data_IF_133215041985
#
_entry.id   IF_133215041985
#
_cell.length_a   1.000
_cell.length_b   1.000
_cell.length_c   1.000
_cell.angle_alpha   90.00
_cell.angle_beta   90.00
_cell.angle_gamma   90.00
#
_symmetry.space_group_name_H-M   'P 1'
#
loop_
_entity.id
_entity.type
_entity.pdbx_description
1 polymer ?
#
# COMPACT_ATOMS: atom_id res chain seq x y z
N UNK A 1 7.29 11.60 26.12
CA UNK A 1 7.67 10.85 25.32
C UNK A 1 7.52 9.11 25.13
N UNK A 2 6.72 8.79 23.77
CA UNK A 2 5.95 7.86 24.13
C UNK A 2 6.89 6.85 22.79
N UNK A 3 7.17 6.04 23.06
CA UNK A 3 8.02 4.93 22.36
C UNK A 3 6.96 4.52 21.46
N UNK A 4 6.60 4.45 20.62
CA UNK A 4 6.12 3.80 19.43
C UNK A 4 7.08 2.52 19.01
N UNK A 5 6.85 1.69 19.82
CA UNK A 5 7.76 -0.07 19.57
C UNK A 5 6.08 -1.02 19.20
N UNK A 6 5.15 -0.58 18.14
CA UNK A 6 4.24 -1.76 18.36
C UNK A 6 4.77 -2.88 17.36
N UNK A 7 5.81 -4.42 17.49
CA UNK A 7 5.74 -5.45 17.50
C UNK A 7 4.45 -5.75 16.44
N UNK A 8 3.73 -5.27 15.69
CA UNK A 8 2.45 -6.29 14.85
C UNK A 8 3.17 -7.56 14.88
N UNK A 9 2.72 -8.04 15.36
CA UNK A 9 2.31 -9.92 15.11
C UNK A 9 2.09 -10.13 13.69
N UNK A 10 2.89 -10.43 13.04
CA UNK A 10 2.31 -10.98 11.90
C UNK A 10 1.32 -11.88 11.54
N UNK A 11 -0.36 -11.46 11.26
CA UNK A 11 -1.39 -11.78 11.33
C UNK A 11 -0.73 -12.50 9.54
N UNK A 12 -1.19 -14.37 10.32
CA UNK A 12 -0.80 -15.49 9.30
C UNK A 12 -1.26 -14.99 7.31
N UNK A 13 -1.20 -14.28 6.90
CA UNK A 13 -1.93 -14.14 5.38
C UNK A 13 -0.98 -15.07 4.90
N UNK A 14 -1.06 -16.02 5.05
CA UNK A 14 -0.66 -17.56 4.11
C UNK A 14 -1.27 -16.98 2.60
N UNK A 15 -0.14 -16.25 1.90
CA UNK A 15 -0.62 -15.70 0.70
C UNK A 15 0.09 -16.95 -0.49
N UNK A 16 -1.15 -17.59 -0.37
CA UNK A 16 -0.36 -18.88 -1.35
C UNK A 16 0.09 -18.46 -2.36
N UNK A 17 0.26 -17.14 -3.25
CA UNK A 17 0.66 -16.58 -4.39
C UNK A 17 2.13 -16.56 -4.29
N UNK A 18 3.09 -16.51 -3.31
CA UNK A 18 4.51 -16.94 -3.30
C UNK A 18 5.07 -17.91 -3.53
N UNK A 19 4.08 -19.24 -3.03
CA UNK A 19 4.86 -20.49 -3.75
C UNK A 19 4.56 -20.72 -5.45
N UNK A 20 3.78 -19.95 -6.44
CA UNK A 20 3.36 -20.15 -7.55
C UNK A 20 3.89 -19.54 -8.35
N UNK A 21 4.28 -18.10 -7.98
CA UNK A 21 4.72 -16.89 -9.15
C UNK A 21 6.31 -16.44 -9.06
N UNK A 22 7.17 -17.39 -8.14
CA UNK A 22 8.49 -17.36 -8.54
C UNK A 22 9.21 -15.98 -8.52
N UNK A 23 9.04 -15.31 -7.69
CA UNK A 23 9.66 -14.00 -7.42
C UNK A 23 10.53 -13.96 -6.61
N UNK A 24 11.11 -14.71 -6.28
CA UNK A 24 12.18 -14.68 -5.42
C UNK A 24 13.56 -15.37 -6.06
N UNK A 25 13.75 -15.64 -7.37
CA UNK A 25 14.69 -15.78 -8.19
C UNK A 25 14.86 -15.33 -9.49
N UNK A 26 13.40 -15.13 -10.74
CA UNK A 26 14.19 -15.00 -11.52
C UNK A 26 14.88 -13.98 -12.08
N UNK A 27 15.68 -14.39 -12.31
CA UNK A 27 16.94 -13.70 -13.19
C UNK A 27 16.27 -12.87 -14.11
N UNK A 28 16.74 -11.35 -14.66
CA UNK A 28 16.32 -10.21 -15.43
C UNK A 28 16.62 -10.55 -17.04
N UNK A 29 15.55 -10.39 -17.87
CA UNK A 29 15.91 -11.34 -19.35
C UNK A 29 17.11 -10.34 -19.94
N UNK A 30 17.94 -9.46 -19.50
CA UNK A 30 19.34 -9.24 -19.67
C UNK A 30 20.21 -9.18 -18.16
N UNK A 31 21.27 -9.14 -18.36
CA UNK A 31 22.07 -8.41 -17.32
C UNK A 31 22.52 -7.36 -17.59
N UNK A 32 22.21 -6.27 -16.95
CA UNK A 32 23.07 -4.89 -17.09
C UNK A 32 23.52 -4.51 -15.95
N UNK A 33 24.25 -3.76 -16.35
CA UNK A 33 24.78 -3.24 -15.04
C UNK A 33 25.03 -1.63 -14.79
N UNK A 34 24.27 -1.24 -13.83
CA UNK A 34 24.04 0.28 -13.20
C UNK A 34 25.08 0.58 -12.90
N UNK A 35 24.77 2.15 -13.11
CA UNK A 35 25.16 3.66 -12.28
C UNK A 35 24.58 4.44 -12.27
N UNK A 36 24.08 4.50 -10.83
CA UNK A 36 23.07 5.07 -10.15
C UNK A 36 23.29 6.87 -10.04
N UNK A 37 23.55 7.61 -10.68
CA UNK A 37 24.98 8.65 -10.51
C UNK A 37 23.58 9.95 -11.02
N UNK A 38 21.96 9.75 -11.57
CA UNK A 38 21.38 11.08 -11.46
C UNK A 38 20.15 10.42 -11.18
N UNK A 39 19.23 11.13 -10.64
CA UNK A 39 17.60 10.85 -10.44
C UNK A 39 16.66 9.73 -11.39
N UNK A 40 17.47 10.31 -12.48
CA UNK A 40 17.16 9.54 -13.79
C UNK A 40 17.31 7.95 -13.64
N UNK A 41 19.10 7.74 -13.23
CA UNK A 41 19.60 6.72 -13.28
C UNK A 41 18.79 5.75 -12.42
N UNK A 42 18.26 6.47 -10.95
CA UNK A 42 17.72 5.93 -10.24
C UNK A 42 16.46 5.53 -10.23
N UNK A 43 15.67 6.11 -10.69
CA UNK A 43 14.34 6.00 -11.93
C UNK A 43 14.19 5.06 -12.95
N UNK A 44 14.92 5.04 -13.44
CA UNK A 44 15.26 3.80 -14.21
C UNK A 44 15.77 2.40 -14.11
N UNK A 45 16.18 2.56 -12.81
CA UNK A 45 16.85 1.61 -12.75
C UNK A 45 15.66 1.02 -11.63
N UNK A 46 15.05 1.51 -10.97
CA UNK A 46 13.77 1.18 -9.78
C UNK A 46 12.89 0.66 -11.32
N UNK A 47 12.39 0.73 -12.00
CA UNK A 47 11.22 0.79 -12.63
C UNK A 47 11.80 -0.68 -13.28
N UNK A 48 12.95 -0.54 -14.23
CA UNK A 48 13.39 -2.02 -14.93
C UNK A 48 13.42 -3.22 -13.93
N UNK A 49 14.42 -2.82 -12.40
CA UNK A 49 14.61 -4.17 -11.67
C UNK A 49 13.32 -4.60 -10.39
N UNK A 50 13.02 -3.26 -10.39
CA UNK A 50 11.18 -3.46 -9.17
C UNK A 50 10.26 -3.64 -9.76
N UNK A 51 9.75 -1.84 -10.51
CA UNK A 51 8.53 -2.18 -11.30
C UNK A 51 7.74 -2.94 -11.87
N UNK A 52 8.59 -3.27 -12.84
CA UNK A 52 8.41 -4.35 -14.14
C UNK A 52 7.91 -5.38 -13.70
N UNK A 53 8.97 -5.92 -12.61
CA UNK A 53 8.56 -7.27 -12.44
C UNK A 53 7.18 -7.40 -11.68
N UNK A 54 7.33 -6.64 -10.62
CA UNK A 54 6.09 -6.55 -9.52
C UNK A 54 4.90 -6.16 -10.59
N UNK A 55 4.71 -5.67 -11.39
CA UNK A 55 3.66 -5.28 -12.27
C UNK A 55 3.16 -6.67 -12.92
N UNK A 56 4.10 -7.11 -13.28
CA UNK A 56 3.69 -9.05 -13.87
C UNK A 56 2.66 -9.56 -13.30
N UNK A 57 2.81 -9.47 -11.97
CA UNK A 57 1.86 -10.01 -11.10
C UNK A 57 0.60 -9.28 -10.97
N UNK A 58 0.36 -7.98 -11.31
CA UNK A 58 -0.74 -7.21 -11.60
C UNK A 58 -1.24 -7.69 -13.25
N UNK A 59 -0.32 -7.92 -13.57
CA UNK A 59 -1.41 -8.27 -15.25
C UNK A 59 -2.94 -8.08 -15.89
N UNK A 60 -3.34 -8.88 -15.06
CA UNK A 60 -4.67 -9.40 -15.19
C UNK A 60 -6.00 -8.56 -13.71
N UNK A 61 -5.30 -9.48 -12.63
CA UNK A 61 -6.50 -9.17 -11.63
C UNK A 61 -6.15 -8.68 -10.68
N UNK A 62 -6.04 -7.67 -9.99
CA UNK A 62 -6.56 -5.89 -11.25
C UNK A 62 -5.47 -5.78 -12.24
N UNK A 63 -5.40 -5.88 -12.85
CA UNK A 63 -4.70 -4.71 -14.07
C UNK A 63 -3.90 -3.45 -13.42
N UNK A 64 -2.62 -3.80 -13.03
CA UNK A 64 -2.51 -2.91 -12.56
C UNK A 64 -1.88 -1.67 -13.64
N UNK A 65 -2.06 0.05 -13.31
CA UNK A 65 -1.59 0.70 -14.57
C UNK A 65 -0.63 1.42 -13.86
N UNK A 66 0.53 1.44 -14.52
CA UNK A 66 1.61 2.60 -13.82
C UNK A 66 1.55 3.65 -14.53
N UNK A 67 1.89 4.95 -14.21
CA UNK A 67 2.16 6.32 -14.93
C UNK A 67 3.38 7.41 -14.10
N UNK A 68 3.66 7.73 -15.39
CA UNK A 68 4.85 8.45 -14.43
C UNK A 68 4.45 9.83 -14.71
N UNK A 69 4.87 10.74 -13.83
CA UNK A 69 5.14 12.17 -13.64
C UNK A 69 3.50 12.45 -14.12
N UNK A 70 2.87 12.30 -13.47
CA UNK A 70 1.39 12.45 -14.10
C UNK A 70 0.81 13.47 -12.47
N UNK A 71 -0.06 13.94 -12.61
CA UNK A 71 -1.06 15.04 -11.84
C UNK A 71 -1.70 14.15 -11.21
N UNK A 72 -2.71 14.59 -9.77
CA UNK A 72 -3.60 13.86 -9.23
C UNK A 72 -4.63 13.98 -10.55
N UNK A 73 -5.36 12.59 -10.23
CA UNK A 73 -6.61 12.21 -10.91
C UNK A 73 -7.71 13.58 -10.40
N UNK A 74 -7.46 14.61 -9.86
CA UNK A 74 -8.65 15.55 -9.78
C UNK A 74 -9.36 17.22 -10.52
N UNK A 75 -9.58 17.11 -10.39
CA UNK A 75 -10.46 18.45 -11.27
C UNK A 75 -9.92 19.38 -10.84
N UNK A 76 -9.10 19.94 -9.48
CA UNK A 76 -8.10 20.65 -9.52
C UNK A 76 -6.83 20.57 -10.15
N UNK A 77 -6.48 21.93 -10.70
CA UNK A 77 -5.68 21.93 -11.47
C UNK A 77 -4.21 22.49 -10.42
N UNK A 78 -3.39 20.84 -9.93
CA UNK A 78 -2.16 20.82 -9.07
C UNK A 78 -1.29 20.91 -9.98
N UNK A 79 0.07 21.69 -9.23
CA UNK A 79 1.31 21.94 -10.06
C UNK A 79 2.58 21.09 -10.02
N UNK A 80 2.11 20.44 -8.94
CA UNK A 80 2.98 18.88 -8.82
C UNK A 80 2.88 17.78 -9.28
N UNK A 81 3.68 17.27 -10.00
CA UNK A 81 3.55 15.64 -10.05
C UNK A 81 4.54 15.26 -9.39
N UNK A 82 4.12 13.88 -9.28
CA UNK A 82 4.78 12.67 -8.67
C UNK A 82 5.18 11.58 -9.35
N UNK A 83 6.56 10.92 -9.22
CA UNK A 83 7.67 10.20 -9.98
C UNK A 83 6.40 9.04 -10.97
N UNK A 84 5.69 8.56 -9.77
CA UNK A 84 5.20 7.42 -10.20
C UNK A 84 3.70 7.07 -9.37
N UNK A 85 2.43 7.45 -10.30
CA UNK A 85 1.35 6.66 -9.73
C UNK A 85 0.54 5.69 -10.38
N UNK A 86 0.64 4.37 -9.16
CA UNK A 86 -0.05 2.61 -9.36
C UNK A 86 -1.41 3.38 -9.29
N UNK A 87 -2.42 2.51 -10.62
CA UNK A 87 -3.82 2.90 -10.63
C UNK A 87 -4.26 1.51 -10.90
N UNK A 88 -6.06 1.45 -10.37
CA UNK A 88 -6.65 0.32 -11.09
C UNK A 88 -7.79 1.63 -11.74
N UNK A 89 -8.29 0.71 -13.29
CA UNK A 89 -9.98 1.00 -13.43
C UNK A 89 -10.53 0.03 -13.24
N UNK A 90 -11.75 0.27 -12.82
CA UNK A 90 -12.98 -0.21 -12.21
C UNK A 90 -14.46 0.55 -12.84
N UNK A 91 -15.13 -0.02 -14.10
CA UNK A 91 -16.09 1.10 -14.56
C UNK A 91 -14.96 2.10 -15.59
N UNK A 92 -15.92 3.16 -15.26
CA UNK A 92 -15.37 4.08 -15.79
C UNK A 92 -14.58 5.28 -14.72
N UNK A 93 -14.31 4.83 -13.55
CA UNK A 93 -13.56 5.26 -12.14
C UNK A 93 -12.28 4.89 -11.88
N UNK A 94 -11.35 5.28 -12.21
CA UNK A 94 -9.87 5.37 -11.95
C UNK A 94 -9.73 5.37 -10.29
N UNK A 95 -8.87 4.50 -9.55
CA UNK A 95 -8.64 4.67 -8.59
C UNK A 95 -7.23 4.52 -7.94
N UNK A 96 -6.33 5.67 -7.18
CA UNK A 96 -5.07 5.42 -7.21
C UNK A 96 -4.76 4.19 -6.22
N UNK A 97 -3.75 3.45 -6.02
CA UNK A 97 -3.67 2.40 -5.51
C UNK A 97 -2.24 3.11 -4.34
N UNK A 98 -1.42 3.29 -5.00
CA UNK A 98 -0.29 3.90 -4.49
C UNK A 98 0.26 4.90 -5.03
N UNK A 99 1.52 6.05 -4.51
CA UNK A 99 2.24 6.66 -4.84
C UNK A 99 3.38 6.83 -5.08
N UNK A 100 4.15 7.32 -5.44
CA UNK A 100 5.74 7.19 -5.22
C UNK A 100 6.91 8.07 -5.49
N UNK A 101 7.64 8.55 -5.03
CA UNK A 101 8.49 9.78 -5.15
C UNK A 101 10.15 9.08 -5.39
N UNK A 102 10.81 9.65 -6.57
CA UNK A 102 12.19 8.88 -6.67
C UNK A 102 12.91 10.34 -6.43
N UNK A 103 14.60 9.99 -5.68
CA UNK A 103 15.35 10.85 -5.00
C UNK A 103 16.68 10.42 -5.45
N UNK A 104 17.82 10.77 -5.43
CA UNK A 104 18.93 10.56 -5.02
C UNK A 104 19.65 10.82 -3.83
N UNK A 105 19.97 9.79 -3.77
CA UNK A 105 21.00 9.63 -2.27
C UNK A 105 20.73 10.79 -1.30
N UNK A 106 19.55 10.52 -0.89
CA UNK A 106 19.22 11.47 0.15
C UNK A 106 18.25 11.64 1.52
N UNK A 107 17.82 9.76 1.47
CA UNK A 107 17.55 8.82 2.52
C UNK A 107 18.22 8.51 3.43
N UNK A 108 18.02 9.42 4.81
CA UNK A 108 18.65 8.79 6.18
C UNK A 108 17.89 7.56 6.55
N UNK A 109 18.29 6.38 6.01
CA UNK A 109 18.11 4.92 6.95
C UNK A 109 17.30 5.33 8.30
N UNK A 110 18.56 5.72 8.96
CA UNK A 110 18.13 5.15 10.72
C UNK A 110 17.04 6.65 11.26
N UNK A 111 17.22 7.60 10.50
CA UNK A 111 16.30 8.38 11.08
C UNK A 111 14.69 7.76 10.79
N UNK A 112 14.01 7.43 9.28
CA UNK A 112 13.31 6.78 9.11
C UNK A 112 12.55 5.28 9.43
N UNK A 113 13.60 4.73 10.11
CA UNK A 113 13.71 3.14 10.58
C UNK A 113 13.15 3.58 11.73
N UNK A 114 13.81 4.53 12.73
CA UNK A 114 13.63 4.68 13.87
C UNK A 114 12.62 6.13 14.53
N UNK A 115 11.60 5.96 13.44
CA UNK A 115 10.72 7.29 13.34
C UNK A 115 11.01 8.46 14.02
N UNK A 116 12.01 9.04 14.02
CA UNK A 116 12.93 10.22 14.66
C UNK A 116 13.58 11.09 13.45
N UNK A 117 13.22 12.00 13.05
CA UNK A 117 13.18 12.89 12.01
C UNK A 117 13.83 14.02 12.00
N UNK A 118 15.28 13.85 12.47
CA UNK A 118 15.93 15.35 13.00
C UNK A 118 16.52 16.02 12.18
N UNK A 119 16.92 15.79 10.98
CA UNK A 119 17.88 16.02 9.75
C UNK A 119 16.62 17.04 9.10
N UNK A 120 17.35 18.71 9.12
CA UNK A 120 16.05 19.59 7.96
C UNK A 120 15.35 18.79 7.01
N UNK A 121 16.65 18.36 6.07
CA UNK A 121 16.16 17.77 4.64
C UNK A 121 15.37 16.78 4.56
N UNK A 122 15.17 15.65 5.63
CA UNK A 122 14.11 14.30 6.09
C UNK A 122 13.04 15.01 6.41
N UNK A 123 13.55 16.39 6.93
CA UNK A 123 11.68 16.68 7.76
C UNK A 123 11.10 17.29 6.63
N UNK A 124 11.25 18.07 5.61
CA UNK A 124 11.16 18.42 4.43
C UNK A 124 10.85 17.02 3.15
N UNK A 125 11.12 16.75 3.37
CA UNK A 125 11.13 15.42 2.18
C UNK A 125 10.05 14.56 2.94
N UNK A 126 9.86 14.35 4.51
CA UNK A 126 8.14 13.96 5.03
C UNK A 126 7.06 14.56 4.81
N UNK A 127 7.56 16.28 4.91
CA UNK A 127 6.37 16.87 4.67
C UNK A 127 5.64 16.77 3.89
N UNK A 128 6.78 16.79 1.95
CA UNK A 128 6.78 16.85 1.28
C UNK A 128 5.28 15.24 0.59
N UNK A 129 6.39 14.26 0.79
CA UNK A 129 5.60 12.80 0.80
C UNK A 129 4.41 13.18 1.59
N UNK A 130 3.72 13.18 2.52
CA UNK A 130 2.39 13.69 2.69
C UNK A 130 1.63 14.26 2.45
N UNK A 131 2.16 15.65 2.06
CA UNK A 131 1.37 16.51 0.98
C UNK A 131 1.19 15.95 -0.58
N UNK A 132 1.99 15.12 -0.81
CA UNK A 132 1.32 14.13 -2.03
C UNK A 132 0.33 12.99 -1.49
N UNK A 133 0.85 12.49 -0.39
CA UNK A 133 -0.44 11.94 -0.19
C UNK A 133 -1.66 12.17 0.10
N UNK A 134 -2.22 13.28 0.38
CA UNK A 134 -3.06 14.03 0.70
C UNK A 134 -3.83 15.01 -0.74
N UNK A 135 -2.93 15.08 -1.94
CA UNK A 135 -3.34 15.71 -2.68
C UNK A 135 -3.81 14.51 -3.76
N UNK A 136 -2.96 13.41 -3.94
CA UNK A 136 -3.37 12.19 -4.47
C UNK A 136 -4.57 11.19 -4.13
N UNK A 137 -4.63 11.82 -2.95
CA UNK A 137 -5.79 10.90 -1.77
C UNK A 137 -5.73 9.66 -1.60
N UNK A 138 -4.37 9.28 -1.76
CA UNK A 138 -3.70 8.11 -1.65
C UNK A 138 -2.57 7.46 -0.11
N UNK A 139 -3.43 7.13 0.54
CA UNK A 139 -2.51 6.66 1.96
C UNK A 139 -1.16 5.71 2.04
N UNK A 140 -1.25 5.43 0.53
CA UNK A 140 0.29 4.03 0.04
C UNK A 140 1.25 5.08 -0.51
N UNK A 141 2.53 5.48 0.27
CA UNK A 141 3.29 5.79 -0.52
C UNK A 141 4.46 5.34 -0.57
N UNK A 142 5.38 5.65 -1.35
CA UNK A 142 6.90 4.99 -1.40
C UNK A 142 7.58 6.25 -1.83
N UNK A 143 9.15 5.90 -1.36
CA UNK A 143 10.14 6.95 -1.55
C UNK A 143 11.39 6.18 -1.99
N UNK A 144 12.56 5.96 -2.98
CA UNK A 144 13.47 5.23 -3.46
C UNK A 144 14.41 6.45 -3.97
N UNK A 145 15.64 6.23 -3.03
CA UNK A 145 16.65 7.24 -3.68
C UNK A 145 17.79 6.44 -4.35
N UNK A 146 17.63 5.23 -4.90
CA UNK A 146 18.74 4.97 -5.39
C UNK A 146 19.27 3.43 -4.15
N UNK A 147 19.18 4.01 -2.76
CA UNK A 147 19.98 2.70 -1.92
C UNK A 147 18.66 2.50 -0.89
N UNK A 148 17.62 2.70 -0.86
CA UNK A 148 17.21 2.75 0.26
C UNK A 148 15.40 2.51 -0.08
N UNK A 149 14.87 2.15 -0.01
CA UNK A 149 12.97 2.61 -0.44
C UNK A 149 12.92 2.39 1.03
N UNK A 150 11.81 3.37 1.09
CA UNK A 150 11.02 3.76 2.46
C UNK A 150 9.32 3.68 1.83
N UNK A 151 8.94 3.12 2.36
CA UNK A 151 7.54 2.73 2.32
C UNK A 151 6.41 2.80 3.63
N UNK A 152 5.46 3.90 2.81
CA UNK A 152 4.47 4.44 4.00
C UNK A 152 3.25 4.47 4.12
N UNK A 153 2.30 3.82 5.39
CA UNK A 153 1.15 3.65 5.11
C UNK A 153 0.37 4.84 6.38
N UNK A 154 -0.31 5.43 5.63
CA UNK A 154 -0.91 6.85 6.30
C UNK A 154 -2.24 5.70 7.30
N UNK A 155 -1.93 5.71 8.35
CA UNK A 155 -3.11 4.94 8.95
C UNK A 155 -4.47 6.00 9.08
N UNK A 156 -5.00 6.72 7.94
CA UNK A 156 -5.73 7.84 8.43
C UNK A 156 -7.49 6.95 8.02
N UNK A 157 -8.35 7.55 9.31
CA UNK A 157 -9.79 6.67 9.61
C UNK A 157 -10.74 7.28 8.08
N UNK A 158 -10.14 8.33 7.77
CA UNK A 158 -11.12 9.37 6.28
C UNK A 158 -9.59 9.69 5.36
N UNK A 159 -10.40 10.16 4.41
CA UNK A 159 -9.24 10.50 3.23
C UNK A 159 -8.79 11.90 3.65
N UNK A 160 -9.69 12.96 4.66
CA UNK A 160 -8.92 14.36 4.83
C UNK A 160 -7.99 14.00 6.13
N UNK A 161 -7.77 12.72 6.69
CA UNK A 161 -7.12 12.72 8.37
C UNK A 161 -5.63 12.26 8.04
N UNK A 162 -5.29 12.64 6.52
CA UNK A 162 -3.93 12.28 5.97
C UNK A 162 -3.28 13.58 6.15
N UNK A 163 -3.81 14.60 6.53
CA UNK A 163 -3.39 16.13 6.42
C UNK A 163 -3.29 16.77 8.31
N UNK A 164 -3.73 15.71 8.98
CA UNK A 164 -3.19 15.52 10.64
C UNK A 164 -1.93 15.14 10.73
N UNK A 165 -1.26 16.20 11.82
CA UNK A 165 0.30 15.65 12.14
C UNK A 165 0.16 14.65 12.90
N UNK A 166 -1.33 14.19 13.68
CA UNK A 166 -1.57 13.36 14.39
C UNK A 166 -2.05 11.84 13.68
N UNK A 167 -1.95 12.17 12.18
CA UNK A 167 -2.18 10.74 11.59
C UNK A 167 -1.07 9.88 12.06
N UNK A 168 -1.24 8.55 12.65
CA UNK A 168 0.03 7.75 12.90
C UNK A 168 0.16 7.26 11.40
N UNK A 169 1.66 6.61 11.03
CA UNK A 169 2.00 6.25 9.85
C UNK A 169 3.00 5.09 10.10
N UNK A 170 2.72 4.00 9.11
CA UNK A 170 3.39 3.23 9.18
C UNK A 170 4.49 3.12 8.41
N UNK A 171 5.79 2.67 8.56
CA UNK A 171 6.62 3.19 8.14
C UNK A 171 8.14 1.56 7.73
N UNK A 172 8.15 1.16 6.51
CA UNK A 172 9.29 0.37 6.35
C UNK A 172 10.71 0.88 5.78
N UNK A 173 11.54 0.72 6.06
CA UNK A 173 13.04 0.83 5.13
C UNK A 173 13.47 -0.45 5.10
N UNK A 174 13.93 -0.45 3.42
CA UNK A 174 13.78 -1.84 2.78
C UNK A 174 15.46 -1.11 2.05
N UNK A 175 16.81 -1.65 2.67
CA UNK A 175 18.19 -0.47 2.23
C UNK A 175 18.19 -2.05 0.60
N UNK A 176 18.70 -1.51 -0.59
CA UNK A 176 18.91 -2.48 -1.87
C UNK A 176 19.87 -3.71 -1.60
N UNK A 177 20.68 -3.39 -0.39
CA UNK A 177 21.49 -4.85 0.39
C UNK A 177 21.28 -4.55 1.49
N UNK A 178 21.70 -6.03 1.56
CA UNK A 178 21.49 -6.27 3.26
C UNK A 178 20.27 -6.56 3.85
N UNK A 179 18.99 -6.41 3.28
CA UNK A 179 17.72 -6.71 3.39
C UNK A 179 17.03 -8.32 3.48
N UNK A 180 16.73 -8.77 4.50
CA UNK A 180 15.94 -10.05 4.19
C UNK A 180 14.67 -10.07 3.47
N UNK A 181 14.13 -8.70 2.91
CA UNK A 181 13.12 -7.89 2.15
C UNK A 181 13.35 -7.28 0.83
N UNK A 182 12.73 -8.21 -0.04
CA UNK A 182 13.67 -7.47 -1.62
C UNK A 182 12.62 -5.97 -1.54
N UNK A 183 13.30 -5.41 -2.36
CA UNK A 183 12.17 -3.95 -3.09
C UNK A 183 11.20 -4.68 -3.72
N UNK A 184 10.99 -5.53 -4.26
CA UNK A 184 10.24 -5.68 -5.12
C UNK A 184 8.85 -6.95 -4.28
N UNK A 185 9.51 -7.44 -3.30
CA UNK A 185 8.20 -7.99 -2.32
C UNK A 185 7.66 -6.77 -1.22
N UNK A 186 8.71 -5.76 -1.06
CA UNK A 186 8.01 -4.34 -0.41
C UNK A 186 6.41 -3.77 -1.15
N UNK A 187 7.41 -3.19 -2.32
CA UNK A 187 6.62 -2.17 -3.11
C UNK A 187 5.26 -3.56 -3.87
N UNK A 188 5.49 -4.72 -4.31
CA UNK A 188 4.38 -5.72 -3.88
C UNK A 188 2.72 -5.35 -2.83
N UNK A 189 3.66 -5.85 -1.62
CA UNK A 189 2.97 -5.39 -0.47
C UNK A 189 2.44 -3.89 0.08
N UNK A 190 2.70 -3.02 -0.77
CA UNK A 190 2.44 -1.77 -0.22
C UNK A 190 1.07 -1.95 -1.79
N UNK A 191 1.42 -2.50 -3.01
CA UNK A 191 0.45 -1.95 -3.85
C UNK A 191 -1.08 -3.27 -3.30
N UNK A 192 -0.42 -4.12 -2.94
CA UNK A 192 -1.52 -5.13 -2.49
C UNK A 192 -2.48 -4.66 -1.38
N UNK A 193 -1.85 -3.83 -0.36
CA UNK A 193 -2.50 -2.78 0.65
C UNK A 193 -3.33 -1.91 -0.19
N UNK A 194 -3.22 -1.34 -0.55
CA UNK A 194 -3.34 -0.43 -1.51
C UNK A 194 -4.93 -0.88 -2.22
N UNK A 195 -4.37 -1.86 -3.12
CA UNK A 195 -6.05 -2.82 -3.90
C UNK A 195 -6.71 -3.38 -2.75
N UNK A 196 -6.23 -3.88 -1.12
CA UNK A 196 -7.53 -3.73 -0.84
C UNK A 196 -8.21 -2.95 -0.01
N UNK A 197 -7.58 -1.95 0.03
CA UNK A 197 -8.35 -0.66 0.45
C UNK A 197 -9.43 0.18 -0.66
N UNK A 198 -8.95 -0.16 -2.03
CA UNK A 198 -10.24 0.35 -3.11
C UNK A 198 -10.68 -1.01 -3.41
N UNK A 199 -10.80 -1.91 -2.89
CA UNK A 199 -11.61 -3.16 -3.25
C UNK A 199 -12.39 -3.18 -1.92
N UNK A 200 -12.11 -2.98 -1.17
CA UNK A 200 -13.19 -2.09 0.00
C UNK A 200 -14.20 -0.69 -0.08
N UNK A 201 -13.64 -0.39 -0.79
CA UNK A 201 -14.28 1.10 -1.12
C UNK A 201 -15.42 0.99 -2.30
N UNK A 202 -15.30 -0.08 -3.38
CA UNK A 202 -15.60 -0.64 -3.98
C UNK A 202 -17.31 -1.33 -3.45
N UNK A 203 -16.77 -2.04 -2.46
CA UNK A 203 -18.25 -3.16 -1.93
C UNK A 203 -19.20 -2.36 -1.93
N UNK A 204 -20.33 -3.29 -2.68
CA UNK A 204 -21.67 -3.28 -2.28
C UNK A 204 -21.92 -2.90 -0.72
N UNK A 205 -22.73 -2.30 -0.47
CA UNK A 205 -23.69 -2.96 0.85
C UNK A 205 -23.48 -4.33 1.32
N UNK A 206 -23.14 -4.81 2.59
CA UNK A 206 -23.00 -6.39 2.87
C UNK A 206 -23.36 -6.05 4.16
N UNK A 207 -23.29 -7.57 4.94
CA UNK A 207 -23.75 -7.75 5.99
C UNK A 207 -23.26 -9.08 6.50
N UNK A 208 -22.80 -8.88 7.80
CA UNK A 208 -22.02 -10.33 8.31
C UNK A 208 -22.79 -10.62 9.59
N UNK A 209 -23.68 -12.26 9.66
CA UNK A 209 -23.98 -12.58 11.00
C UNK A 209 -25.25 -11.76 11.03
N UNK A 210 -25.74 -11.34 9.96
CA UNK A 210 -27.25 -10.46 10.19
C UNK A 210 -26.52 -8.87 10.37
N UNK A 211 -25.35 -8.15 10.96
CA UNK A 211 -24.77 -6.89 11.24
C UNK A 211 -24.28 -6.31 9.96
N UNK A 212 -24.51 -4.79 10.31
CA UNK A 212 -24.33 -4.37 8.90
C UNK A 212 -22.71 -3.36 9.68
N UNK A 213 -21.72 -2.97 9.38
CA UNK A 213 -20.39 -2.73 9.61
C UNK A 213 -21.27 -0.64 9.73
N UNK A 214 -20.34 -0.32 10.80
CA UNK A 214 -21.26 0.82 11.00
C UNK A 214 -20.05 1.81 10.33
N UNK A 215 -19.00 1.38 10.05
CA UNK A 215 -17.77 2.20 8.47
C UNK A 215 -16.99 1.43 8.25
N UNK A 216 -16.14 1.87 7.37
CA UNK A 216 -14.38 1.32 7.14
C UNK A 216 -13.62 2.39 7.28
N UNK A 217 -12.46 1.88 7.71
CA UNK A 217 -10.73 2.62 7.96
C UNK A 217 -10.68 2.75 6.53
N UNK A 218 -10.24 3.76 6.19
CA UNK A 218 -10.30 4.96 4.97
C UNK A 218 -8.50 4.09 4.38
N UNK A 219 -7.39 3.80 5.42
CA UNK A 219 -6.51 3.42 4.80
C UNK A 219 -6.29 1.77 4.18
N UNK A 220 -7.36 1.03 4.92
CA UNK A 220 -7.44 -0.04 4.22
C UNK A 220 -8.75 -1.02 4.30
N UNK A 221 -9.25 -0.27 4.03
CA UNK A 221 -10.97 -1.02 3.68
C UNK A 221 -11.29 -1.82 5.02
N UNK A 222 -10.87 -1.83 6.21
CA UNK A 222 -11.38 -2.75 7.46
C UNK A 222 -12.86 -2.29 7.89
N UNK A 223 -13.72 -3.05 8.22
CA UNK A 223 -14.83 -2.76 8.47
C UNK A 223 -14.91 -2.17 9.74
N UNK A 224 -15.39 -1.47 10.58
CA UNK A 224 -15.47 -1.25 11.96
C UNK A 224 -16.95 -1.90 12.89
N UNK A 225 -17.28 -2.30 13.50
CA UNK A 225 -18.25 -2.67 13.94
C UNK A 225 -18.58 -1.43 15.12
N UNK A 226 -19.62 -1.62 15.33
CA UNK A 226 -20.27 -0.48 16.63
C UNK A 226 -21.41 -1.42 17.61
N UNK A 227 -21.07 -1.94 18.80
CA UNK A 227 -21.82 -2.55 19.56
C UNK A 227 -21.77 -2.05 20.69
N UNK A 228 -23.09 -1.78 21.34
CA UNK A 228 -23.27 -0.88 22.80
C UNK A 228 -22.49 0.51 22.73
N UNK A 229 -22.01 1.00 21.42
CA UNK A 229 -21.62 2.12 21.35
C UNK A 229 -20.10 2.38 21.14
N UNK A 230 -19.73 0.76 21.36
CA UNK A 230 -18.13 0.51 21.37
C UNK A 230 -17.85 0.77 19.64
N UNK A 231 -16.65 1.29 19.53
CA UNK A 231 -16.39 0.53 17.94
C UNK A 231 -15.27 -0.34 18.11
N UNK A 232 -15.27 -1.27 17.23
CA UNK A 232 -13.98 -2.41 17.24
C UNK A 232 -13.73 -2.98 15.83
N UNK A 233 -12.69 -4.00 15.58
CA UNK A 233 -12.27 -4.19 14.38
C UNK A 233 -12.34 -5.51 14.13
N UNK A 234 -12.34 -6.46 15.18
CA UNK A 234 -12.80 -7.84 15.47
C UNK A 234 -14.81 -7.44 15.35
N UNK A 235 -15.09 -9.11 14.10
CA UNK A 235 -16.64 -8.81 14.48
C UNK A 235 -17.04 -9.46 16.00
N UNK A 236 -18.00 -8.80 16.19
CA UNK A 236 -18.61 -9.27 17.44
C UNK A 236 -19.29 -10.28 17.65
N UNK A 237 -19.58 -11.24 16.58
CA UNK A 237 -19.99 -12.56 16.55
C UNK A 237 -18.68 -13.75 16.34
N UNK A 238 -17.53 -12.87 16.39
CA UNK A 238 -16.25 -14.03 16.10
C UNK A 238 -15.78 -13.94 14.77
N UNK A 239 -17.01 -13.58 13.72
CA UNK A 239 -16.33 -13.84 12.53
C UNK A 239 -15.19 -13.65 12.12
N UNK A 240 -14.17 -14.17 11.57
CA UNK A 240 -12.56 -13.86 10.79
C UNK A 240 -12.98 -13.20 9.56
N UNK A 241 -11.97 -11.95 9.03
CA UNK A 241 -11.85 -12.09 7.79
C UNK A 241 -10.62 -12.55 7.16
N UNK A 242 -11.29 -12.80 5.71
CA UNK A 242 -9.69 -13.40 5.15
C UNK A 242 -9.89 -12.96 3.73
N UNK A 243 -9.06 -13.79 3.00
CA UNK A 243 -8.78 -13.50 1.07
C UNK A 243 -9.56 -15.10 0.86
N UNK A 244 -10.54 -14.83 0.04
CA UNK A 244 -10.53 -16.07 -0.77
C UNK A 244 -9.58 -16.79 -1.42
N UNK A 245 -9.03 -17.67 -1.71
CA UNK A 245 -7.99 -18.04 -2.60
C UNK A 245 -8.42 -18.06 -4.06
N UNK A 246 -9.34 -18.41 -3.99
CA UNK A 246 -9.78 -19.25 -5.47
C UNK A 246 -10.45 -17.72 -6.66
N UNK A 247 -11.02 -16.81 -5.59
CA UNK A 247 -11.38 -15.66 -5.80
C UNK A 247 -11.02 -14.64 -5.78
N UNK A 248 -10.17 -13.92 -4.73
CA UNK A 248 -10.10 -13.24 -4.20
C UNK A 248 -10.57 -12.13 -3.71
N UNK A 249 -11.76 -12.21 -3.61
CA UNK A 249 -12.98 -11.94 -2.35
C UNK A 249 -11.97 -11.63 -0.89
N UNK A 250 -12.66 -10.41 -0.61
CA UNK A 250 -12.78 -10.45 0.80
C UNK A 250 -13.61 -11.44 1.20
N UNK A 251 -14.08 -12.61 2.71
CA UNK A 251 -14.69 -12.87 2.89
C UNK A 251 -14.59 -13.27 4.43
N UNK A 252 -15.63 -13.71 5.48
CA UNK A 252 -16.08 -13.56 6.58
C UNK A 252 -16.20 -15.10 7.08
N UNK A 253 -15.03 -16.02 7.81
CA UNK A 253 -15.43 -17.21 8.04
C UNK A 253 -16.04 -17.23 9.36
N UNK A 254 -16.76 -18.09 9.71
CA UNK A 254 -16.78 -18.73 11.60
C UNK A 254 -16.53 -20.36 11.41
N UNK A 255 -16.45 -20.55 12.84
CA UNK A 255 -16.03 -22.28 13.11
C UNK A 255 -17.81 -22.76 12.74
N UNK A 256 -18.73 -22.04 12.96
CA UNK A 256 -20.28 -22.54 13.07
C UNK A 256 -21.14 -22.05 11.66
N UNK A 257 -21.13 -20.83 11.39
CA UNK A 257 -21.67 -20.53 10.42
C UNK A 257 -21.26 -20.80 8.50
N UNK A 258 -22.03 -20.80 7.69
CA UNK A 258 -21.53 -20.54 6.58
C UNK A 258 -20.36 -19.40 6.23
N UNK A 259 -19.03 -19.20 5.18
CA UNK A 259 -18.55 -17.97 4.67
C UNK A 259 -19.72 -17.53 4.26
N UNK A 260 -19.35 -16.27 4.56
CA UNK A 260 -19.88 -14.44 4.11
C UNK A 260 -19.27 -14.00 3.16
N UNK A 261 -19.85 -13.03 2.23
CA UNK A 261 -19.04 -12.54 1.04
C UNK A 261 -19.26 -10.78 1.71
N UNK A 262 -17.57 -10.04 1.75
CA UNK A 262 -17.42 -8.71 1.78
C UNK A 262 -17.57 -7.97 0.22
N UNK A 263 -16.72 -8.66 -0.08
CA UNK A 263 -16.67 -8.26 -2.06
C UNK A 263 -17.47 -9.07 -2.68
N UNK A 264 -17.21 -9.20 -3.53
CA UNK A 264 -17.45 -9.45 -5.16
C UNK A 264 -16.02 -10.68 -5.70
N UNK A 265 -16.26 -11.85 -6.47
CA UNK A 265 -14.61 -12.29 -7.03
C UNK A 265 -14.23 -11.35 -7.82
N UNK A 266 -12.83 -11.30 -7.85
CA UNK A 266 -12.27 -10.33 -8.56
C UNK A 266 -11.25 -11.37 -9.97
N UNK A 267 -10.79 -12.38 -9.69
CA UNK A 267 -9.84 -13.17 -10.96
C UNK A 267 -11.04 -14.50 -11.39
N UNK A 268 -12.00 -14.02 -11.74
CA UNK A 268 -12.89 -15.32 -12.56
C UNK A 268 -12.52 -14.84 -14.26
#
# INVERSE_FOLDING_TARGET
MTSITQTLKLASWNCRMMTDCGLTNKPPPNNRHWRLETEADCENWFNTEVVNVVLSAWHSYPSLTQSSHIKPISENSIGENIDSVFSIKVGQQRKTVAIGEIKRNLLIQDEWQNGTIASPDQRKLSQELRGYAAKYVCPQVFCFDGAVLVLLQFRAFRAEDINDEKCPIDCWTLPIDGSSCSLRYGLYRLLAQGWRRCQAELAAPFSIGGLQPYCREYFNGQPIWKVNGQKQRSHPNGYQRGVDQQTGALIWSHQVYPVEWETGPFWE
#
